data_IF_324295976021
#
_entry.id   IF_324295976021
#
_cell.length_a   1.000
_cell.length_b   1.000
_cell.length_c   1.000
_cell.angle_alpha   90.00
_cell.angle_beta   90.00
_cell.angle_gamma   90.00
#
_symmetry.space_group_name_H-M   'P 1'
#
loop_
_entity.id
_entity.type
_entity.pdbx_description
1 polymer ?
#
# COMPACT_ATOMS: atom_id res chain seq x y z
N UNK A 1 -17.84 0.58 -2.69
CA UNK A 1 -17.81 0.00 -1.45
C UNK A 1 -16.40 0.16 -0.91
N UNK A 2 -16.17 -0.15 0.51
CA UNK A 2 -14.84 0.21 0.83
C UNK A 2 -13.98 -1.38 0.48
N UNK A 3 -12.71 -1.30 0.02
CA UNK A 3 -12.33 -2.73 -0.32
C UNK A 3 -10.64 -2.99 0.74
N UNK A 4 -10.48 -4.10 1.28
CA UNK A 4 -9.08 -4.07 1.71
C UNK A 4 -7.82 -4.35 1.27
N UNK A 5 -7.13 -3.83 0.85
CA UNK A 5 -5.70 -3.99 0.12
C UNK A 5 -4.57 -4.69 0.87
N UNK A 6 -4.46 -6.08 1.16
CA UNK A 6 -3.20 -6.87 1.84
C UNK A 6 -2.28 -7.31 0.80
N UNK A 7 -0.70 -6.81 1.08
CA UNK A 7 0.39 -7.00 0.51
C UNK A 7 1.52 -7.35 1.24
N UNK A 8 1.92 -8.63 1.01
CA UNK A 8 2.92 -9.30 1.65
C UNK A 8 3.47 -10.29 0.94
N UNK A 9 4.88 -10.80 1.43
CA UNK A 9 5.54 -11.61 0.66
C UNK A 9 7.13 -11.70 1.06
N UNK A 10 7.97 -12.59 0.71
CA UNK A 10 9.28 -12.62 1.20
C UNK A 10 10.24 -11.80 0.44
N UNK A 11 9.45 -10.96 -0.86
CA UNK A 11 10.89 -9.96 -1.55
C UNK A 11 10.27 -8.75 -1.35
N UNK A 12 8.68 -8.33 -0.24
CA UNK A 12 8.63 -6.96 0.69
C UNK A 12 9.28 -7.35 1.63
N UNK A 13 10.63 -6.68 1.80
CA UNK A 13 11.05 -6.31 3.02
C UNK A 13 10.86 -4.64 3.33
N UNK A 14 11.36 -4.64 4.96
CA UNK A 14 11.17 -3.25 5.55
C UNK A 14 11.58 -2.33 4.65
N UNK A 15 13.02 -2.14 4.06
CA UNK A 15 13.94 -1.65 3.22
C UNK A 15 13.42 -1.46 1.43
N UNK A 16 12.71 -2.24 1.04
CA UNK A 16 12.28 -2.47 0.14
C UNK A 16 10.67 -1.47 0.35
N UNK A 17 10.09 -1.55 0.89
CA UNK A 17 9.32 -0.77 1.42
C UNK A 17 9.54 0.80 1.51
N UNK A 18 10.67 1.08 2.36
CA UNK A 18 11.01 2.45 3.01
C UNK A 18 11.90 2.99 1.23
N UNK A 19 12.26 2.27 0.53
CA UNK A 19 12.53 2.34 -1.13
C UNK A 19 11.58 2.65 -1.62
N UNK A 20 10.46 2.02 -1.79
CA UNK A 20 9.04 2.51 -2.38
C UNK A 20 8.44 3.54 -1.98
N UNK A 21 8.40 4.02 -0.72
CA UNK A 21 8.27 5.53 0.01
C UNK A 21 8.46 6.15 -0.70
N UNK A 22 10.15 6.10 -0.26
CA UNK A 22 10.95 6.73 -1.07
C UNK A 22 10.59 7.72 -2.18
N UNK A 23 10.83 6.50 -3.42
CA UNK A 23 10.06 7.25 -4.62
C UNK A 23 8.90 7.79 -5.26
N UNK A 24 7.73 7.55 -4.39
CA UNK A 24 6.57 8.31 -4.37
C UNK A 24 6.25 9.13 -3.53
N UNK A 25 7.02 9.49 -2.70
CA UNK A 25 6.84 10.59 -1.87
C UNK A 25 8.15 11.81 -1.77
N UNK A 26 8.87 11.61 -2.60
CA UNK A 26 10.42 13.10 -3.19
C UNK A 26 11.37 12.74 -2.21
N UNK A 27 11.54 11.57 -1.83
CA UNK A 27 12.77 11.31 -1.18
C UNK A 27 12.57 11.03 0.52
N UNK A 28 11.22 11.48 0.91
CA UNK A 28 10.93 11.02 2.24
C UNK A 28 11.04 9.33 2.55
N UNK A 29 11.30 8.83 3.35
CA UNK A 29 10.61 7.34 3.82
C UNK A 29 9.92 6.79 4.45
N UNK A 30 8.64 7.75 4.79
CA UNK A 30 7.54 7.40 5.46
C UNK A 30 6.59 8.29 4.91
N UNK A 31 5.56 8.08 4.81
CA UNK A 31 3.88 8.58 4.61
C UNK A 31 3.46 8.49 6.17
N UNK A 32 3.07 9.90 6.11
CA UNK A 32 2.31 10.37 7.71
C UNK A 32 0.82 10.51 7.47
N UNK A 33 0.40 11.10 6.46
CA UNK A 33 -0.96 11.88 5.87
C UNK A 33 -1.23 11.36 4.79
N UNK A 34 -2.88 10.76 4.73
CA UNK A 34 -3.12 10.37 3.32
C UNK A 34 -3.32 11.56 2.50
N UNK A 35 -3.19 12.52 2.48
CA UNK A 35 -2.41 13.64 1.56
C UNK A 35 -1.03 13.46 1.56
N UNK A 36 -0.13 12.42 1.87
CA UNK A 36 1.06 12.00 1.26
C UNK A 36 0.78 10.84 -0.26
N UNK A 37 -0.64 10.70 -0.54
CA UNK A 37 -0.69 9.50 -1.35
C UNK A 37 -1.07 10.11 -2.76
N UNK A 38 -0.68 9.67 -3.50
CA UNK A 38 -0.38 10.71 -5.22
C UNK A 38 -2.02 10.62 -5.60
N UNK A 39 -3.23 9.97 -5.03
CA UNK A 39 -4.41 9.20 -5.22
C UNK A 39 -5.37 9.89 -4.43
N UNK A 40 -6.63 9.92 -4.36
CA UNK A 40 -7.63 9.82 -3.40
C UNK A 40 -8.42 9.02 -3.18
N UNK A 41 -9.00 8.69 -1.66
CA UNK A 41 -9.54 7.50 -1.39
C UNK A 41 -9.18 6.42 -0.94
N UNK A 42 -7.68 6.75 0.02
CA UNK A 42 -7.16 6.04 0.63
C UNK A 42 -7.50 6.32 2.24
N UNK A 43 -8.18 5.47 3.01
CA UNK A 43 -8.77 6.01 4.67
C UNK A 43 -8.24 5.35 5.36
N UNK A 44 -7.35 4.43 5.12
CA UNK A 44 -5.91 3.36 6.29
C UNK A 44 -4.98 2.55 5.71
N UNK A 45 -3.59 3.20 5.65
CA UNK A 45 -2.90 2.41 5.60
C UNK A 45 -1.82 2.16 6.91
N UNK A 46 -1.78 0.69 7.05
CA UNK A 46 -0.90 0.15 8.00
C UNK A 46 0.25 -0.68 7.52
N UNK A 47 1.51 -0.11 7.83
CA UNK A 47 3.14 -1.17 7.61
C UNK A 47 3.42 -1.73 8.66
N UNK A 48 3.98 -2.48 8.65
CA UNK A 48 4.90 -3.20 9.87
C UNK A 48 5.43 -4.41 9.93
N UNK A 49 6.01 -5.09 9.98
CA UNK A 49 6.75 -6.43 10.57
C UNK A 49 5.54 -7.68 10.93
N UNK A 50 5.38 -8.27 9.76
CA UNK A 50 3.97 -9.72 10.26
C UNK A 50 5.38 -10.78 10.35
N UNK A 51 4.52 -11.75 10.38
CA UNK A 51 4.36 -13.52 10.87
C UNK A 51 5.18 -13.71 9.56
N UNK A 52 4.81 -13.37 8.52
CA UNK A 52 5.16 -14.01 7.05
C UNK A 52 6.03 -12.73 6.27
N UNK A 53 6.81 -11.97 7.09
CA UNK A 53 7.52 -11.15 6.23
C UNK A 53 6.47 -9.60 7.10
N UNK A 54 7.75 -8.36 5.95
CA UNK A 54 7.07 -7.22 6.14
C UNK A 54 5.54 -6.98 5.16
N UNK A 55 4.38 -6.67 6.24
CA UNK A 55 3.24 -6.42 5.65
C UNK A 55 2.72 -4.92 5.53
N UNK A 56 1.96 -4.97 4.05
CA UNK A 56 1.12 -4.18 4.34
C UNK A 56 -0.61 -3.71 4.15
N UNK A 57 -0.91 -3.12 4.46
CA UNK A 57 -2.52 -3.23 4.77
C UNK A 57 -3.66 -2.01 4.28
N UNK A 58 -3.97 -1.81 3.64
CA UNK A 58 -4.64 -0.13 3.01
C UNK A 58 -6.41 -0.89 3.34
N UNK A 59 -6.84 0.16 3.55
CA UNK A 59 -8.28 0.56 3.14
C UNK A 59 -8.58 1.54 2.30
N UNK A 60 -9.30 0.92 0.70
CA UNK A 60 -10.09 2.10 -0.11
C UNK A 60 -11.24 2.28 0.04
N UNK A 61 -11.49 3.54 -0.36
CA UNK A 61 -13.10 4.04 -0.29
C UNK A 61 -13.40 3.24 -1.71
N UNK A 62 -12.78 2.34 -2.63
CA UNK A 62 -13.62 1.83 -3.87
C UNK A 62 -12.24 1.07 -4.39
N UNK A 63 -12.58 0.03 -5.54
CA UNK A 63 -11.63 -0.50 -6.29
C UNK A 63 -10.55 0.45 -7.09
N UNK A 64 -11.83 1.17 -7.78
CA UNK A 64 -11.17 2.37 -8.31
C UNK A 64 -10.26 3.04 -7.83
N UNK A 65 -9.96 3.41 -6.49
CA UNK A 65 -9.18 4.65 -6.21
C UNK A 65 -8.00 3.53 -5.41
N UNK A 66 -8.23 1.96 -5.39
CA UNK A 66 -7.67 1.02 -5.27
C UNK A 66 -6.49 0.91 -6.23
N UNK A 67 -6.98 0.76 -7.33
CA UNK A 67 -6.68 0.69 -8.83
C UNK A 67 -5.42 1.92 -9.53
N UNK A 68 -6.26 3.21 -9.46
CA UNK A 68 -5.76 4.47 -9.69
C UNK A 68 -4.04 4.41 -8.75
N UNK A 69 -3.79 3.91 -7.60
CA UNK A 69 -2.77 4.09 -6.73
C UNK A 69 -2.08 2.90 -7.69
N UNK A 70 -2.12 1.33 -7.40
CA UNK A 70 -1.64 0.62 -7.89
C UNK A 70 -0.82 1.08 -9.49
N UNK A 71 -2.02 1.72 -10.56
CA UNK A 71 -1.10 2.25 -11.60
C UNK A 71 0.49 3.25 -11.75
N UNK A 72 0.19 3.89 -10.50
CA UNK A 72 1.44 4.40 -10.00
C UNK A 72 2.31 4.08 -9.46
N UNK A 73 1.98 2.44 -8.35
CA UNK A 73 3.03 2.01 -7.98
C UNK A 73 3.64 1.39 -8.31
N UNK A 74 2.51 0.21 -9.42
CA UNK A 74 3.32 -0.60 -10.31
C UNK A 74 4.96 -0.31 -10.61
N UNK A 75 5.02 0.59 -11.09
CA UNK A 75 6.74 0.52 -12.03
C UNK A 75 7.66 0.66 -10.63
N UNK A 76 7.37 1.30 -9.57
CA UNK A 76 8.29 1.78 -8.54
C UNK A 76 8.31 0.27 -7.62
N UNK A 77 7.21 -0.62 -7.48
CA UNK A 77 7.67 -1.91 -7.20
C UNK A 77 8.61 -2.76 -7.91
N UNK A 78 8.45 -2.66 -9.25
CA UNK A 78 9.42 -3.39 -10.03
C UNK A 78 10.51 -3.06 -9.98
N UNK A 79 11.33 -2.17 -9.98
CA UNK A 79 12.27 -0.94 -10.08
C UNK A 79 12.72 -1.58 -8.50
N UNK A 80 12.05 -1.39 -7.35
CA UNK A 80 12.87 -2.02 -5.88
C UNK A 80 12.75 -3.61 -5.96
N UNK A 81 12.14 -4.52 -6.90
CA UNK A 81 12.41 -5.71 -6.95
C UNK A 81 11.05 -6.68 -5.94
N UNK A 82 10.02 -5.72 -5.19
CA UNK A 82 9.15 -6.09 -5.10
C UNK A 82 8.24 -7.10 -6.01
N UNK A 83 7.91 -8.05 -5.66
CA UNK A 83 7.13 -9.08 -6.90
C UNK A 83 5.62 -9.56 -6.47
N UNK A 84 4.80 -9.70 -5.36
CA UNK A 84 4.13 -10.32 -4.81
C UNK A 84 2.81 -9.36 -5.45
N UNK A 85 1.80 -10.04 -5.83
CA UNK A 85 1.00 -9.56 -6.03
C UNK A 85 -0.13 -9.23 -5.07
N UNK A 86 -0.61 -8.10 -4.86
CA UNK A 86 -1.44 -7.94 -3.38
C UNK A 86 -2.79 -8.65 -3.27
N UNK A 87 -3.25 -8.83 -2.03
CA UNK A 87 -4.86 -9.69 -2.11
C UNK A 87 -5.49 -8.41 -1.98
N UNK A 88 -6.75 -8.63 -2.75
CA UNK A 88 -8.20 -7.30 -2.69
C UNK A 88 -8.96 -8.28 -2.73
N UNK A 89 -9.88 -7.06 -1.59
CA UNK A 89 -11.50 -8.27 -1.38
C UNK A 89 -12.04 -7.41 -0.98
N UNK A 90 -13.49 -6.92 -0.87
CA UNK A 90 -14.13 -6.40 -0.32
C UNK A 90 -14.52 -5.99 0.76
N UNK A 91 -14.15 -5.02 1.62
CA UNK A 91 -14.78 -5.39 3.22
C UNK A 91 -16.10 -5.28 3.52
N UNK A 92 -16.23 -6.13 4.03
CA UNK A 92 -17.49 -6.75 4.42
C UNK A 92 -18.45 -5.37 5.57
N UNK A 93 -17.69 -4.85 6.23
CA UNK A 93 -17.70 -4.16 7.27
C UNK A 93 -16.67 -3.12 7.72
N UNK A 94 -16.84 -1.98 7.75
CA UNK A 94 -15.57 -1.10 8.07
C UNK A 94 -15.86 0.09 9.00
N UNK A 95 -15.76 0.46 9.81
CA UNK A 95 -16.06 1.34 11.29
C UNK A 95 -14.41 2.01 11.52
N UNK A 96 -14.34 3.22 11.35
CA UNK A 96 -13.16 4.22 11.99
C UNK A 96 -13.63 4.59 13.03
N UNK A 97 -12.61 5.10 13.41
CA UNK A 97 -12.56 5.88 15.05
C UNK A 97 -12.79 7.62 15.07
#
# INVERSE_FOLDING_TARGET
MPVVLVHEGPTLTQERYEEAVRRLNGGRSRMETPADWPVEGLLVHAAGQGAHGFRVVDVWESEDACRRFGDQLRPVLEEVGIKEEPELYAAHTFVSA
#
